data_IF_633417332886
#
_entry.id   IF_633417332886
#
_cell.length_a   1.000
_cell.length_b   1.000
_cell.length_c   1.000
_cell.angle_alpha   90.00
_cell.angle_beta   90.00
_cell.angle_gamma   90.00
#
_symmetry.space_group_name_H-M   'P 1'
#
loop_
_entity.id
_entity.type
_entity.pdbx_description
1 polymer ?
#
# COMPACT_ATOMS: atom_id res chain seq x y z
N UNK A 1 -20.46 -18.03 -7.36
CA UNK A 1 -19.87 -17.38 -7.88
C UNK A 1 -18.21 -16.73 -7.56
N UNK A 2 -17.83 -16.40 -8.39
CA UNK A 2 -16.08 -16.57 -8.37
C UNK A 2 -15.18 -15.15 -8.49
N UNK A 3 -14.54 -14.88 -7.76
CA UNK A 3 -13.86 -13.02 -7.50
C UNK A 3 -12.47 -13.07 -7.38
N UNK A 4 -11.85 -11.96 -7.85
CA UNK A 4 -10.71 -12.00 -8.02
C UNK A 4 -9.92 -10.87 -6.51
N UNK A 5 -9.58 -11.62 -5.65
CA UNK A 5 -8.67 -10.98 -4.40
C UNK A 5 -7.06 -10.53 -4.65
N UNK A 6 -7.09 -9.41 -4.62
CA UNK A 6 -5.74 -9.21 -4.41
C UNK A 6 -5.18 -8.45 -3.24
N UNK A 7 -3.84 -9.11 -3.07
CA UNK A 7 -3.36 -8.36 -1.58
C UNK A 7 -1.80 -8.61 -1.62
N UNK A 8 -0.96 -7.79 -1.11
CA UNK A 8 0.53 -8.22 -0.98
C UNK A 8 1.16 -9.37 -0.40
N UNK A 9 2.34 -10.15 -0.82
CA UNK A 9 2.89 -11.31 -0.23
C UNK A 9 2.96 -10.51 1.57
N UNK A 10 3.14 -9.72 1.67
CA UNK A 10 3.90 -9.94 3.20
C UNK A 10 3.01 -10.26 4.53
N UNK A 11 3.83 -10.52 4.95
CA UNK A 11 3.01 -11.77 6.17
C UNK A 11 1.93 -11.34 7.08
N UNK A 12 2.04 -9.96 6.91
CA UNK A 12 0.40 -9.32 7.84
C UNK A 12 -0.73 -9.66 7.19
N UNK A 13 -0.83 -9.47 5.43
CA UNK A 13 -1.72 -9.57 4.52
C UNK A 13 -2.04 -11.41 4.67
N UNK A 14 -1.17 -12.16 4.10
CA UNK A 14 -0.74 -13.98 4.40
C UNK A 14 -1.46 -13.95 5.72
N UNK A 15 -1.10 -13.57 6.70
CA UNK A 15 -1.86 -13.54 7.91
C UNK A 15 -3.50 -13.41 7.78
N UNK A 16 -3.71 -12.10 7.64
CA UNK A 16 -5.39 -11.88 7.48
C UNK A 16 -6.34 -12.65 6.67
N UNK A 17 -5.23 -12.68 5.06
CA UNK A 17 -6.18 -13.91 4.67
C UNK A 17 -5.95 -15.67 4.63
N UNK A 18 -5.20 -15.76 5.47
CA UNK A 18 -4.38 -17.61 5.53
C UNK A 18 -5.94 -18.36 5.37
N UNK A 19 -6.77 -18.54 6.83
CA UNK A 19 -8.12 -18.78 6.45
C UNK A 19 -8.96 -18.83 5.59
N UNK A 20 -8.93 -17.77 5.01
CA UNK A 20 -10.21 -17.77 3.52
C UNK A 20 -9.66 -18.58 2.24
N UNK A 21 -8.28 -18.12 1.94
CA UNK A 21 -7.37 -18.56 1.06
C UNK A 21 -7.16 -20.38 1.08
N UNK A 22 -7.18 -20.48 2.45
CA UNK A 22 -6.75 -22.12 2.59
C UNK A 22 -8.33 -22.47 3.10
N UNK A 23 -9.41 -22.21 3.10
CA UNK A 23 -10.72 -23.17 2.90
C UNK A 23 -10.88 -23.25 4.54
N UNK A 24 -10.22 -22.84 5.22
CA UNK A 24 -10.82 -22.67 6.75
C UNK A 24 -12.14 -22.65 7.08
N UNK A 25 -12.49 -21.29 6.47
CA UNK A 25 -13.59 -20.59 7.10
C UNK A 25 -14.63 -20.96 5.76
N UNK A 26 -16.18 -21.08 6.15
CA UNK A 26 -17.38 -20.97 5.09
C UNK A 26 -17.44 -20.00 4.29
N UNK A 27 -17.48 -19.88 3.05
CA UNK A 27 -17.80 -18.98 2.26
C UNK A 27 -18.76 -18.92 1.45
N UNK A 28 -19.99 -19.82 1.63
CA UNK A 28 -20.56 -20.49 1.16
C UNK A 28 -20.74 -20.50 -0.40
N UNK A 29 -21.34 -19.19 -1.19
CA UNK A 29 -21.03 -19.66 -2.71
C UNK A 29 -19.97 -19.06 -3.58
N UNK A 30 -19.09 -18.00 -2.30
CA UNK A 30 -18.19 -17.69 -3.35
C UNK A 30 -16.73 -17.96 -3.06
N UNK A 31 -16.01 -17.92 -4.35
CA UNK A 31 -14.99 -19.03 -4.35
C UNK A 31 -13.87 -17.37 -4.38
N UNK A 32 -12.87 -17.34 -4.54
CA UNK A 32 -11.64 -16.58 -4.76
C UNK A 32 -10.37 -17.13 -5.36
N UNK A 33 -10.32 -16.28 -6.39
CA UNK A 33 -8.93 -16.13 -7.71
C UNK A 33 -7.95 -15.38 -6.56
N UNK A 34 -6.83 -15.77 -6.19
CA UNK A 34 -5.90 -14.91 -5.16
C UNK A 34 -5.08 -14.06 -6.03
N UNK A 35 -4.59 -13.03 -6.32
CA UNK A 35 -2.98 -12.54 -6.65
C UNK A 35 -2.57 -12.15 -5.49
N UNK A 36 -1.18 -12.17 -5.93
CA UNK A 36 -0.16 -11.53 -4.91
C UNK A 36 0.40 -10.64 -5.20
N UNK A 37 0.68 -9.48 -5.09
CA UNK A 37 1.73 -8.47 -5.90
C UNK A 37 1.46 -7.49 -4.90
N UNK A 38 2.99 -6.35 -5.39
CA UNK A 38 3.46 -5.55 -4.79
C UNK A 38 2.26 -4.00 -4.18
N UNK A 39 1.74 -2.81 -3.22
CA UNK A 39 0.84 -2.60 -2.78
C UNK A 39 0.67 -1.19 -3.91
N UNK A 40 1.63 -1.04 -4.43
CA UNK A 40 1.71 0.04 -5.77
C UNK A 40 1.39 -0.69 -7.05
N UNK A 41 1.47 -1.76 -7.22
CA UNK A 41 0.72 -2.60 -8.47
C UNK A 41 -0.40 -2.63 -7.87
N UNK A 42 -1.28 -2.78 -6.63
CA UNK A 42 -2.99 -3.24 -6.41
C UNK A 42 -2.99 -1.72 -6.36
N UNK A 43 -2.42 -0.55 -6.05
CA UNK A 43 -3.27 0.39 -5.85
C UNK A 43 -3.02 1.13 -7.49
N UNK A 44 -2.52 0.89 -8.69
CA UNK A 44 -2.76 0.98 -9.98
C UNK A 44 -3.58 0.08 -10.34
N UNK A 45 -3.71 -1.13 -10.30
CA UNK A 45 -4.85 -2.03 -10.64
C UNK A 45 -6.48 -1.60 -10.31
N UNK A 46 -6.41 -0.98 -8.77
CA UNK A 46 -7.45 -0.63 -8.03
C UNK A 46 -8.38 0.77 -8.84
N UNK A 47 -7.23 1.38 -9.18
CA UNK A 47 -7.38 2.49 -10.08
C UNK A 47 -7.88 2.55 -11.83
N UNK A 48 -7.61 1.34 -12.02
CA UNK A 48 -8.03 0.50 -13.38
C UNK A 48 -9.49 -0.27 -13.28
N UNK A 49 -9.58 -0.55 -11.88
CA UNK A 49 -11.01 -1.21 -11.37
C UNK A 49 -10.79 -2.54 -11.70
N UNK A 50 -9.44 -3.35 -11.76
CA UNK A 50 -8.76 -4.37 -11.86
C UNK A 50 -9.51 -5.89 -11.70
N UNK A 51 -9.85 -5.71 -10.09
CA UNK A 51 -9.81 -6.49 -9.27
C UNK A 51 -11.24 -6.34 -8.75
N UNK A 52 -11.83 -7.61 -8.79
CA UNK A 52 -13.10 -7.28 -7.75
C UNK A 52 -12.80 -6.87 -6.15
N UNK A 53 -11.70 -7.35 -5.48
CA UNK A 53 -11.64 -7.08 -4.14
C UNK A 53 -10.01 -6.57 -4.19
N UNK A 54 -9.71 -5.44 -3.61
CA UNK A 54 -7.99 -5.33 -3.27
C UNK A 54 -7.56 -4.61 -2.10
N UNK A 55 -6.46 -5.35 -1.68
CA UNK A 55 -5.57 -4.59 -0.69
C UNK A 55 -5.26 -3.20 -1.27
N UNK A 56 -5.35 -2.06 -0.53
CA UNK A 56 -4.81 -0.57 -0.77
C UNK A 56 -4.60 -0.23 -0.30
N UNK A 57 -3.37 0.84 -0.58
CA UNK A 57 -2.97 1.97 0.75
C UNK A 57 -4.03 3.17 0.80
N UNK A 58 -4.42 3.55 2.12
CA UNK A 58 -5.31 4.17 2.37
C UNK A 58 -5.54 5.61 1.23
N UNK A 59 -3.68 6.00 0.97
CA UNK A 59 -3.35 7.28 0.15
C UNK A 59 -3.89 7.05 -1.13
N UNK A 60 -4.30 6.32 -2.02
CA UNK A 60 -5.23 6.05 -3.27
C UNK A 60 -6.68 6.13 -2.75
N UNK A 61 -7.42 5.48 -1.85
CA UNK A 61 -8.94 5.56 -1.63
C UNK A 61 -9.74 6.59 -1.83
N UNK A 62 -8.97 8.02 -1.97
CA UNK A 62 -10.27 9.35 -2.37
C UNK A 62 -10.29 9.12 -4.03
N UNK A 63 -9.00 8.26 -4.56
CA UNK A 63 -9.77 8.27 -6.23
C UNK A 63 -10.16 7.24 -6.91
N UNK A 64 -10.87 6.08 -5.70
CA UNK A 64 -11.40 5.38 -6.22
C UNK A 64 -12.88 4.83 -5.80
N UNK A 65 -13.35 6.12 -4.49
CA UNK A 65 -14.67 6.06 -3.72
C UNK A 65 -15.75 5.79 -4.95
N UNK A 66 -15.45 5.94 -5.91
CA UNK A 66 -16.92 6.06 -7.00
C UNK A 66 -16.92 4.89 -7.32
N UNK A 67 -15.76 3.79 -7.62
CA UNK A 67 -15.86 2.49 -8.08
C UNK A 67 -15.25 1.19 -7.22
N UNK A 68 -15.36 1.67 -5.59
CA UNK A 68 -15.23 0.80 -4.47
C UNK A 68 -15.49 1.32 -3.38
N UNK A 69 -15.89 0.68 -2.81
CA UNK A 69 -16.45 0.36 -1.13
C UNK A 69 -15.24 0.01 -0.40
N UNK A 70 -14.74 0.83 0.49
CA UNK A 70 -14.09 0.07 1.82
C UNK A 70 -15.08 -0.43 3.03
N UNK A 71 -14.20 -2.03 2.69
CA UNK A 71 -14.88 -2.81 3.90
C UNK A 71 -14.30 -2.30 5.40
N UNK A 72 -15.32 -3.03 6.25
CA UNK A 72 -15.02 -2.49 7.31
C UNK A 72 -13.82 -3.84 8.18
N UNK A 73 -13.15 -4.37 7.38
CA UNK A 73 -12.48 -5.47 8.14
C UNK A 73 -11.06 -5.86 7.06
N UNK A 74 -10.11 -6.38 7.68
CA UNK A 74 -8.85 -6.59 6.41
C UNK A 74 -8.03 -5.26 6.65
N UNK A 75 -8.16 -4.37 7.17
CA UNK A 75 -6.85 -3.19 7.11
C UNK A 75 -5.75 -3.07 7.97
N UNK A 76 -5.08 -2.12 7.56
CA UNK A 76 -3.65 -2.04 8.76
C UNK A 76 -3.80 -0.84 9.41
N UNK A 77 -4.18 -0.45 10.39
CA UNK A 77 -4.14 0.84 11.02
C UNK A 77 -3.92 0.83 12.25
N UNK A 78 -3.22 1.48 12.76
CA UNK A 78 -2.69 1.85 14.49
C UNK A 78 -2.07 3.10 14.77
N UNK A 79 -1.30 3.40 15.70
CA UNK A 79 -0.02 3.82 16.09
C UNK A 79 1.20 2.89 16.53
N UNK A 80 2.35 3.30 16.29
CA UNK A 80 3.56 2.56 16.17
C UNK A 80 3.63 1.77 14.60
N UNK A 81 2.64 2.02 13.90
CA UNK A 81 2.87 1.21 12.15
C UNK A 81 3.08 2.37 11.31
N UNK A 82 3.72 3.20 11.72
CA UNK A 82 3.79 4.86 10.68
C UNK A 82 5.05 4.68 9.77
N UNK A 83 5.20 4.96 8.54
CA UNK A 83 6.09 4.84 7.57
C UNK A 83 7.56 5.67 8.03
N UNK A 84 8.22 5.14 8.10
CA UNK A 84 9.38 6.25 8.34
C UNK A 84 10.35 6.62 7.07
N UNK A 85 10.93 7.83 7.44
CA UNK A 85 11.98 8.65 6.55
C UNK A 85 13.46 8.20 7.16
N UNK A 86 14.45 7.92 6.64
CA UNK A 86 15.57 7.20 6.98
C UNK A 86 16.63 7.72 5.94
N UNK A 87 17.63 8.03 6.71
CA UNK A 87 19.28 8.90 6.05
C UNK A 87 20.36 8.35 6.55
N UNK A 88 21.13 8.55 5.64
CA UNK A 88 22.38 7.85 5.88
C UNK A 88 23.20 8.71 6.70
N UNK A 89 23.06 9.74 6.59
CA UNK A 89 24.03 10.74 7.27
C UNK A 89 22.32 11.57 8.48
N UNK A 90 23.29 12.16 9.59
CA UNK A 90 21.91 13.58 10.02
C UNK A 90 21.98 14.28 9.43
N UNK A 91 20.17 14.58 8.83
CA UNK A 91 19.52 15.29 8.37
C UNK A 91 18.65 16.11 9.36
N UNK A 92 18.87 17.41 8.80
CA UNK A 92 18.06 18.86 9.40
C UNK A 92 16.91 18.92 8.43
N UNK A 93 15.36 18.51 9.40
CA UNK A 93 14.29 19.00 8.67
C UNK A 93 13.97 19.65 7.59
N UNK A 94 14.67 20.83 7.79
CA UNK A 94 14.23 22.00 7.26
C UNK A 94 15.22 21.49 5.41
N UNK A 95 16.07 21.04 5.30
CA UNK A 95 16.65 20.31 3.96
C UNK A 95 15.74 19.39 3.77
N UNK A 96 15.06 18.76 4.09
CA UNK A 96 14.67 17.68 3.27
C UNK A 96 14.10 17.80 1.70
N UNK A 97 13.49 18.93 1.86
CA UNK A 97 12.54 19.49 0.59
C UNK A 97 13.93 19.65 -0.58
N UNK A 98 15.33 19.44 -0.23
CA UNK A 98 15.89 20.07 -0.88
C UNK A 98 16.53 18.72 -1.77
N UNK A 99 16.46 17.25 -1.23
CA UNK A 99 17.01 16.08 -1.03
C UNK A 99 15.88 15.31 -2.08
N UNK A 100 17.20 14.64 -2.76
CA UNK A 100 16.32 13.46 -3.59
C UNK A 100 15.35 12.21 -2.73
N UNK A 101 14.52 11.85 -2.67
CA UNK A 101 14.06 10.85 -1.89
C UNK A 101 13.12 9.71 -2.47
N UNK A 102 13.83 8.58 -1.99
CA UNK A 102 13.63 7.50 -2.83
C UNK A 102 11.80 7.09 -1.97
N UNK A 103 10.93 6.96 -2.90
CA UNK A 103 9.53 6.39 -2.11
C UNK A 103 8.73 5.23 -2.46
N UNK A 104 8.11 4.32 -1.95
CA UNK A 104 7.59 3.02 -2.50
C UNK A 104 6.49 2.83 -3.03
N UNK A 105 6.09 4.30 -3.64
CA UNK A 105 5.34 4.02 -4.61
C UNK A 105 4.13 5.37 -4.48
N UNK A 106 3.59 6.10 -5.35
CA UNK A 106 3.14 7.13 -5.57
C UNK A 106 1.93 7.05 -5.20
N UNK A 107 0.77 5.98 -4.92
CA UNK A 107 -0.38 5.44 -4.52
C UNK A 107 -0.10 5.14 -2.76
N UNK A 108 0.45 5.28 -2.63
CA UNK A 108 1.12 4.82 -0.99
C UNK A 108 0.50 5.60 -0.03
N UNK A 109 -0.34 5.55 0.75
CA UNK A 109 -0.12 5.71 2.05
C UNK A 109 1.17 6.39 3.05
N UNK A 110 2.18 6.04 2.66
CA UNK A 110 3.60 6.59 3.35
C UNK A 110 3.78 7.77 2.15
N UNK A 111 3.11 8.13 0.98
CA UNK A 111 3.42 8.75 0.16
C UNK A 111 2.83 10.21 0.04
N UNK A 112 1.54 9.69 1.16
CA UNK A 112 0.38 11.09 1.45
C UNK A 112 1.02 11.14 2.40
N UNK A 113 1.70 10.56 3.76
CA UNK A 113 1.79 11.26 4.66
C UNK A 113 3.30 12.23 4.48
N UNK A 114 3.96 11.82 3.77
CA UNK A 114 5.14 12.52 3.41
C UNK A 114 5.44 13.81 2.91
N UNK A 115 4.37 13.73 1.86
CA UNK A 115 4.11 14.88 1.47
C UNK A 115 2.93 16.00 1.99
N UNK A 116 2.12 15.27 3.33
CA UNK A 116 2.05 16.37 4.34
C UNK A 116 2.94 17.29 5.16
N UNK A 117 3.97 15.82 5.34
CA UNK A 117 4.91 16.37 6.53
C UNK A 117 5.90 17.51 5.29
N UNK A 118 6.15 16.98 4.00
CA UNK A 118 7.28 18.06 3.29
C UNK A 118 6.40 18.39 2.15
N UNK A 119 6.01 19.05 2.04
CA UNK A 119 5.20 19.68 1.15
C UNK A 119 5.75 20.37 -0.53
N UNK A 120 6.91 20.86 0.07
CA UNK A 120 7.71 21.40 -0.63
C UNK A 120 8.89 20.51 -1.01
N UNK A 121 8.83 18.98 -0.98
CA UNK A 121 9.60 17.89 -1.52
C UNK A 121 9.32 17.88 -2.64
N UNK A 122 10.24 18.11 -4.33
CA UNK A 122 9.65 18.19 -5.59
C UNK A 122 10.36 16.59 -5.57
N UNK A 123 11.96 16.40 -5.36
CA UNK A 123 12.48 15.58 -5.94
C UNK A 123 12.45 14.40 -5.62
N UNK A 124 11.46 13.67 -5.83
CA UNK A 124 10.82 12.04 -5.55
C UNK A 124 10.99 11.12 -6.46
N UNK A 125 11.68 10.11 -6.07
CA UNK A 125 11.73 8.77 -6.81
C UNK A 125 11.43 7.55 -6.45
N UNK A 126 9.95 7.21 -7.45
CA UNK A 126 9.56 5.94 -6.92
C UNK A 126 10.25 4.87 -7.29
N UNK A 127 10.32 3.46 -6.11
CA UNK A 127 10.40 2.42 -6.39
C UNK A 127 10.02 1.51 -5.65
N UNK A 128 10.34 0.02 -5.99
CA UNK A 128 9.47 -0.56 -5.29
C UNK A 128 10.59 -0.86 -3.91
N UNK A 129 9.65 -1.43 -2.86
CA UNK A 129 10.18 -1.05 -1.15
C UNK A 129 11.52 -1.49 -1.12
N UNK A 130 11.82 -2.95 -1.66
CA UNK A 130 13.07 -3.66 -1.04
C UNK A 130 14.59 -2.96 -1.69
N UNK A 131 13.99 -1.66 -2.27
CA UNK A 131 15.06 -0.99 -3.32
C UNK A 131 15.40 0.17 -2.13
N UNK A 132 14.68 0.63 -1.64
CA UNK A 132 14.64 1.51 -0.91
C UNK A 132 16.04 2.04 0.25
N UNK A 133 16.39 0.81 0.91
CA UNK A 133 17.45 1.06 1.93
C UNK A 133 18.53 0.56 0.75
N UNK A 134 18.57 0.32 -0.15
CA UNK A 134 20.07 0.18 -1.25
C UNK A 134 20.06 1.65 -2.39
N UNK A 135 18.92 2.55 -1.87
CA UNK A 135 18.95 3.35 -2.76
C UNK A 135 19.43 4.52 -1.80
N UNK A 136 19.91 4.46 -0.30
CA UNK A 136 20.13 5.85 0.88
C UNK A 136 21.24 5.30 0.71
#
# INVERSE_FOLDING_TARGET
MRLTLGFSPCPNDTFIFDALVNGKIDTGAYQFDVVLEDVQTLNEWALQGKLAISKISYGVLPLITESYQLLNAGGALGKGVGPLLITKAPTAPESINEKRIAIPGQNTTAHLLFSLAYPNAGNKVFKVFHEIESAV
#
